data_IF_473213336002
#
_entry.id   IF_473213336002
#
_cell.length_a   1.000
_cell.length_b   1.000
_cell.length_c   1.000
_cell.angle_alpha   90.00
_cell.angle_beta   90.00
_cell.angle_gamma   90.00
#
_symmetry.space_group_name_H-M   'P 1'
#
loop_
_entity.id
_entity.type
_entity.pdbx_description
1 polymer ?
#
# COMPACT_ATOMS: atom_id res chain seq x y z
N UNK A 1 2.25 27.23 -11.79
CA UNK A 1 0.88 26.85 -11.42
C UNK A 1 1.26 25.05 -11.23
N UNK A 2 0.94 24.15 -10.12
CA UNK A 2 1.55 22.79 -9.78
C UNK A 2 0.18 22.45 -9.90
N UNK A 3 0.46 20.77 -10.73
CA UNK A 3 -0.95 20.24 -10.41
C UNK A 3 -1.51 20.10 -9.44
N UNK A 4 -1.59 20.04 -8.27
CA UNK A 4 -2.38 20.27 -7.07
C UNK A 4 -3.11 21.92 -6.86
N UNK A 5 -2.41 22.62 -7.04
CA UNK A 5 -2.77 24.33 -7.04
C UNK A 5 -4.09 24.23 -8.22
N UNK A 6 -3.78 23.36 -9.64
CA UNK A 6 -4.35 23.62 -10.45
C UNK A 6 -5.97 22.59 -10.21
N UNK A 7 -5.82 21.72 -9.09
CA UNK A 7 -6.97 20.80 -8.79
C UNK A 7 -8.04 21.69 -7.51
N UNK A 8 -6.71 22.36 -6.99
CA UNK A 8 -7.34 23.43 -5.71
C UNK A 8 -8.55 24.46 -6.70
N UNK A 9 -8.06 25.19 -7.32
CA UNK A 9 -8.89 26.26 -8.50
C UNK A 9 -10.06 25.39 -8.93
N UNK A 10 -10.45 24.30 -9.44
CA UNK A 10 -11.50 23.60 -9.80
C UNK A 10 -12.60 22.49 -8.91
N UNK A 11 -12.36 22.44 -7.82
CA UNK A 11 -12.92 22.15 -6.20
C UNK A 11 -12.54 20.63 -6.49
N UNK A 12 -11.36 20.32 -6.84
CA UNK A 12 -10.81 18.94 -7.03
C UNK A 12 -10.10 18.55 -5.67
N UNK A 13 -10.34 19.11 -4.51
CA UNK A 13 -9.70 18.95 -3.60
C UNK A 13 -10.48 18.82 -2.35
N UNK A 14 -10.21 18.00 -1.51
CA UNK A 14 -11.50 17.64 -0.46
C UNK A 14 -11.05 16.26 0.27
N UNK A 15 -12.26 16.18 1.50
CA UNK A 15 -11.75 15.19 2.17
C UNK A 15 -12.62 14.02 1.17
N UNK A 16 -13.63 14.35 0.69
CA UNK A 16 -14.35 13.32 -0.88
C UNK A 16 -13.17 12.83 -1.75
N UNK A 17 -11.93 13.56 -1.88
CA UNK A 17 -10.93 13.38 -2.74
C UNK A 17 -9.48 12.66 -2.15
N UNK A 18 -9.13 12.01 -3.14
CA UNK A 18 -8.01 11.37 -2.92
C UNK A 18 -7.15 10.94 -4.22
N UNK A 19 -5.85 11.24 -4.40
CA UNK A 19 -4.81 11.11 -5.67
C UNK A 19 -4.25 9.86 -5.63
N UNK A 20 -4.06 8.89 -6.57
CA UNK A 20 -2.78 7.74 -6.90
C UNK A 20 -1.60 8.57 -6.84
N UNK A 21 -0.50 7.62 -5.69
CA UNK A 21 1.48 8.34 -6.53
C UNK A 21 1.39 9.61 -5.75
N UNK A 22 1.48 10.80 -6.21
CA UNK A 22 2.03 11.79 -5.05
C UNK A 22 3.38 12.15 -5.01
N UNK A 23 3.99 12.11 -5.96
CA UNK A 23 5.61 11.18 -5.65
C UNK A 23 6.36 12.38 -5.41
N UNK A 24 5.88 13.62 -6.72
CA UNK A 24 6.68 14.98 -6.47
C UNK A 24 5.78 16.18 -5.94
N UNK A 25 6.01 16.49 -4.62
CA UNK A 25 4.94 17.35 -3.83
C UNK A 25 5.80 18.14 -3.86
N UNK A 26 5.39 19.60 -3.59
CA UNK A 26 6.35 20.69 -3.03
C UNK A 26 5.86 21.12 -1.59
N UNK A 27 6.36 21.37 -0.70
CA UNK A 27 5.96 21.49 0.85
C UNK A 27 4.80 22.57 1.28
N UNK A 28 4.44 23.64 -0.09
CA UNK A 28 2.99 24.22 0.02
C UNK A 28 1.89 23.18 -0.58
N UNK A 29 1.94 22.10 -1.18
CA UNK A 29 1.40 21.03 -1.80
C UNK A 29 0.79 19.56 -0.65
N UNK A 30 1.73 20.01 -0.27
CA UNK A 30 1.89 18.77 0.94
C UNK A 30 0.96 19.18 2.28
N UNK A 31 0.83 20.55 2.61
CA UNK A 31 0.41 21.66 3.26
C UNK A 31 -1.35 21.82 2.77
N UNK A 32 -0.90 22.00 1.57
CA UNK A 32 -2.41 22.37 1.10
C UNK A 32 -3.71 20.65 1.34
N UNK A 33 -3.27 19.65 0.69
CA UNK A 33 -3.88 18.45 0.38
C UNK A 33 -4.05 17.91 1.95
N UNK A 34 -3.02 18.64 3.37
CA UNK A 34 -3.59 18.46 4.48
C UNK A 34 -4.75 19.01 5.10
N UNK A 35 -4.36 20.54 4.47
CA UNK A 35 -5.65 21.08 4.88
C UNK A 35 -6.92 20.63 4.78
N UNK A 36 -7.04 20.42 3.26
CA UNK A 36 -8.45 19.98 2.62
C UNK A 36 -8.66 18.44 3.29
N UNK A 37 -8.07 17.92 3.62
CA UNK A 37 -8.06 16.00 3.88
C UNK A 37 -8.19 16.00 3.21
N UNK A 38 -7.12 16.03 1.64
CA UNK A 38 -7.57 15.06 0.33
C UNK A 38 -6.42 13.87 0.74
N UNK A 39 -6.75 12.77 0.66
CA UNK A 39 -6.16 11.46 0.98
C UNK A 39 -5.15 10.92 -0.36
N UNK A 40 -4.31 9.90 -0.09
CA UNK A 40 -3.36 9.71 -0.97
C UNK A 40 -3.43 7.66 -1.07
N UNK A 41 -3.36 7.24 -2.47
CA UNK A 41 -3.31 6.18 -2.44
C UNK A 41 -1.63 5.69 -2.99
N UNK A 42 -1.29 5.39 -2.11
CA UNK A 42 0.30 4.91 -1.87
C UNK A 42 0.45 3.83 -2.96
N UNK A 43 1.17 3.87 -4.05
CA UNK A 43 1.92 2.72 -5.14
C UNK A 43 2.88 2.18 -5.23
N UNK A 44 3.42 2.03 -4.07
CA UNK A 44 5.45 1.92 -4.03
C UNK A 44 5.91 1.11 -5.23
N UNK A 45 5.21 0.17 -5.40
CA UNK A 45 5.91 -0.56 -6.55
C UNK A 45 5.88 -0.38 -7.73
N UNK A 46 4.65 -0.18 -7.85
CA UNK A 46 4.33 1.08 -9.17
C UNK A 46 4.95 2.26 -9.36
N UNK A 47 5.49 3.02 -8.64
CA UNK A 47 6.15 4.36 -8.39
C UNK A 47 7.32 3.92 -8.51
N UNK A 48 8.16 2.84 -7.95
CA UNK A 48 9.26 2.12 -8.08
C UNK A 48 10.05 1.72 -9.48
N UNK A 49 9.13 0.73 -9.47
CA UNK A 49 8.92 -0.04 -11.07
C UNK A 49 9.01 1.08 -12.73
N UNK A 50 8.35 2.33 -12.30
CA UNK A 50 8.24 3.21 -13.58
C UNK A 50 9.07 4.37 -13.21
N UNK A 51 10.07 4.23 -11.99
CA UNK A 51 11.18 5.37 -11.96
C UNK A 51 10.95 6.64 -11.19
N UNK A 52 9.42 6.30 -10.80
CA UNK A 52 8.94 7.85 -10.49
C UNK A 52 9.46 8.37 -9.01
N UNK A 53 9.68 7.45 -8.26
CA UNK A 53 10.23 7.47 -6.98
C UNK A 53 9.41 7.52 -5.56
N UNK A 54 9.90 7.90 -4.21
CA UNK A 54 9.57 7.36 -3.34
C UNK A 54 8.38 8.73 -2.79
N UNK A 55 7.11 8.68 -2.63
CA UNK A 55 6.60 9.51 -2.40
C UNK A 55 6.95 10.14 -0.96
N UNK A 56 6.70 11.02 -0.78
CA UNK A 56 6.91 11.08 1.12
C UNK A 56 5.76 11.52 2.36
N UNK A 57 5.84 9.54 2.69
CA UNK A 57 4.31 9.12 3.73
C UNK A 57 4.51 10.04 4.79
N UNK A 58 5.36 10.22 5.36
CA UNK A 58 5.63 11.08 6.92
C UNK A 58 5.58 12.58 6.84
N UNK A 59 5.82 13.19 5.69
CA UNK A 59 5.96 14.43 5.41
C UNK A 59 4.14 14.54 4.81
N UNK A 60 3.25 13.58 4.45
CA UNK A 60 1.99 13.66 4.29
C UNK A 60 1.05 13.51 5.48
N UNK A 61 1.58 12.41 5.96
CA UNK A 61 0.44 12.54 7.66
C UNK A 61 0.79 13.55 8.49
N UNK A 62 2.42 13.80 8.55
CA UNK A 62 2.17 14.93 9.84
C UNK A 62 1.70 16.03 9.02
N UNK A 63 0.92 16.50 8.13
CA UNK A 63 0.16 17.62 7.60
C UNK A 63 -1.29 17.31 7.71
N UNK A 64 -1.38 15.61 8.25
CA UNK A 64 -3.21 15.56 7.97
C UNK A 64 -3.90 15.04 6.35
N UNK A 65 -2.89 14.44 5.86
CA UNK A 65 -3.09 13.84 4.37
C UNK A 65 -3.44 12.76 4.87
N UNK A 66 -4.84 12.03 4.63
CA UNK A 66 -5.42 10.80 4.75
C UNK A 66 -3.99 9.56 3.78
N UNK A 67 -3.86 8.61 4.52
CA UNK A 67 -2.37 7.51 3.97
C UNK A 67 -3.08 6.30 3.41
N UNK A 68 -3.34 5.87 2.14
CA UNK A 68 -3.56 4.51 1.84
C UNK A 68 -2.84 3.78 1.31
N UNK A 69 -2.82 2.74 1.10
CA UNK A 69 -2.08 1.87 0.09
C UNK A 69 -2.89 1.44 -0.99
N UNK A 70 -2.26 1.17 -2.13
CA UNK A 70 -2.70 0.60 -3.62
C UNK A 70 -1.87 0.03 -4.70
N UNK A 71 -2.23 -1.27 -4.91
CA UNK A 71 -1.05 -1.95 -6.37
C UNK A 71 -1.26 -0.95 -7.30
N UNK A 72 -1.75 -0.75 -7.89
CA UNK A 72 -1.70 -0.16 -9.23
C UNK A 72 -2.36 -0.75 -10.26
N UNK A 73 -1.86 -0.84 -11.25
CA UNK A 73 -1.87 -2.13 -12.25
C UNK A 73 -1.41 -3.13 -12.80
N UNK A 74 -1.44 -4.19 -13.10
CA UNK A 74 -0.75 -5.43 -13.15
C UNK A 74 0.55 -4.80 -14.59
N UNK A 75 0.10 -3.42 -15.37
CA UNK A 75 0.88 -3.24 -16.31
C UNK A 75 2.47 -2.52 -15.78
N UNK A 76 1.90 -2.25 -14.28
CA UNK A 76 3.18 -1.15 -13.64
C UNK A 76 3.07 -1.34 -11.97
N UNK A 77 2.83 -2.98 -11.79
CA UNK A 77 3.52 -4.30 -10.58
C UNK A 77 2.87 -5.24 -10.94
N UNK A 78 4.36 -5.69 -11.25
CA UNK A 78 4.09 -7.47 -11.49
C UNK A 78 3.01 -8.32 -10.51
N UNK A 79 3.58 -7.94 -9.25
CA UNK A 79 3.39 -8.82 -8.16
C UNK A 79 1.53 -8.47 -7.96
N UNK A 80 0.55 -7.36 -8.05
CA UNK A 80 -0.15 -6.77 -7.86
C UNK A 80 -0.83 -7.30 -6.98
N UNK A 81 -0.18 -7.16 -5.77
CA UNK A 81 -0.69 -7.91 -4.65
C UNK A 81 -0.36 -7.01 -3.14
N UNK A 82 -0.92 -7.08 -2.40
CA UNK A 82 -1.02 -6.38 -1.32
C UNK A 82 -0.09 -6.47 -0.08
N UNK A 83 0.35 -8.00 0.02
CA UNK A 83 1.76 -8.04 0.87
C UNK A 83 2.92 -6.97 0.52
N UNK A 84 2.97 -8.30 -0.77
CA UNK A 84 4.16 -7.36 -1.33
C UNK A 84 4.12 -5.52 -1.38
N UNK A 85 3.31 -5.21 -1.53
CA UNK A 85 3.00 -3.76 -2.03
C UNK A 85 3.42 -3.12 -0.28
N UNK A 86 2.62 -3.74 0.58
CA UNK A 86 2.93 -3.29 2.17
C UNK A 86 4.30 -3.79 2.46
N UNK A 87 5.29 -4.69 2.35
CA UNK A 87 6.23 -4.84 2.25
C UNK A 87 7.08 -4.12 1.63
N UNK A 88 7.00 -3.11 0.50
CA UNK A 88 7.92 -2.19 -0.25
C UNK A 88 7.21 -0.96 0.43
N UNK A 89 6.29 -1.01 0.93
CA UNK A 89 5.99 0.51 1.35
C UNK A 89 6.74 0.85 3.02
N UNK A 90 6.70 -0.43 3.65
CA UNK A 90 7.54 -0.49 4.76
C UNK A 90 8.87 -0.22 4.67
N UNK A 91 9.57 -0.54 3.63
CA UNK A 91 10.99 -0.40 3.21
C UNK A 91 11.23 0.89 2.70
N UNK A 92 10.57 1.45 1.50
CA UNK A 92 10.69 2.20 1.08
C UNK A 92 10.64 3.52 1.85
N UNK A 93 9.97 3.53 3.07
CA UNK A 93 9.93 4.96 3.83
C UNK A 93 11.24 5.22 4.79
N UNK A 94 11.41 3.90 5.04
CA UNK A 94 12.77 3.73 5.56
C UNK A 94 13.72 4.38 4.96
N UNK A 95 14.18 3.70 4.00
CA UNK A 95 15.41 3.96 2.53
C UNK A 95 15.13 5.48 2.79
N UNK A 96 13.84 5.86 2.12
CA UNK A 96 14.02 7.38 1.81
C UNK A 96 15.01 7.92 3.07
N UNK A 97 13.60 8.04 4.13
CA UNK A 97 14.57 9.02 5.04
C UNK A 97 16.01 8.68 5.45
N UNK A 98 16.86 7.28 5.30
CA UNK A 98 17.94 6.83 5.70
C UNK A 98 18.78 7.65 4.56
N UNK A 99 18.04 7.90 2.98
CA UNK A 99 19.05 8.42 2.07
C UNK A 99 19.07 10.32 2.43
N UNK A 100 18.56 10.51 3.41
CA UNK A 100 18.81 12.48 3.46
C UNK A 100 19.22 12.30 5.49
N UNK A 101 19.82 11.35 5.14
CA UNK A 101 20.87 11.46 6.94
C UNK A 101 22.13 11.98 6.21
N UNK A 102 22.36 12.19 6.72
CA UNK A 102 24.29 13.08 6.67
C UNK A 102 24.91 12.64 8.16
N UNK A 103 26.22 12.00 8.01
CA UNK A 103 26.90 11.69 8.97
C UNK A 103 26.95 12.77 10.47
N UNK A 104 27.14 12.68 11.58
CA UNK A 104 27.34 13.76 12.81
C UNK A 104 28.10 14.99 12.55
N UNK A 105 29.38 13.63 11.90
CA UNK A 105 30.67 14.93 11.67
C UNK A 105 30.39 15.79 10.37
N UNK A 106 29.04 15.79 9.86
CA UNK A 106 29.37 16.55 8.70
C UNK A 106 28.28 17.82 8.78
N UNK A 107 27.55 17.33 10.42
CA UNK A 107 26.43 18.30 10.80
C UNK A 107 25.07 17.64 10.65
N UNK A 108 24.83 16.63 10.11
CA UNK A 108 23.60 15.59 10.34
C UNK A 108 23.45 15.64 11.79
N UNK A 109 21.87 15.25 12.23
CA UNK A 109 20.85 15.04 12.82
C UNK A 109 20.61 13.75 13.27
N UNK A 110 20.92 13.16 12.50
CA UNK A 110 20.31 11.58 12.47
C UNK A 110 20.85 11.03 11.88
N UNK A 111 20.92 9.39 11.93
CA UNK A 111 21.82 8.01 11.62
C UNK A 111 21.29 7.10 10.48
N UNK A 112 19.63 7.48 10.10
CA UNK A 112 19.05 6.08 9.26
C UNK A 112 17.83 6.70 9.09
N UNK A 113 17.04 5.45 8.56
CA UNK A 113 15.41 5.92 8.90
C UNK A 113 14.86 4.91 9.12
N UNK A 114 15.28 3.83 9.96
CA UNK A 114 14.32 2.47 10.51
C UNK A 114 13.43 3.29 11.46
N UNK A 115 13.34 3.96 11.77
CA UNK A 115 11.96 4.39 12.62
C UNK A 115 10.62 5.38 11.40
N UNK A 116 11.28 5.11 10.11
CA UNK A 116 10.20 6.21 9.66
C UNK A 116 9.21 5.86 9.61
N UNK A 117 8.83 4.20 9.41
CA UNK A 117 7.42 3.69 9.31
C UNK A 117 7.78 2.31 9.88
N UNK A 118 6.80 2.21 10.77
CA UNK A 118 6.49 1.49 11.79
C UNK A 118 5.57 -0.01 11.10
N UNK A 119 5.48 -1.33 11.42
CA UNK A 119 4.78 -2.29 10.82
C UNK A 119 3.04 -2.34 10.68
N UNK A 120 3.07 -1.23 11.81
CA UNK A 120 1.66 -0.44 12.65
C UNK A 120 1.30 0.18 11.43
N UNK A 121 1.92 1.32 11.13
CA UNK A 121 1.93 2.29 10.27
C UNK A 121 1.05 1.58 8.58
N UNK A 122 2.00 0.73 8.22
CA UNK A 122 1.64 0.16 6.91
C UNK A 122 0.55 -0.86 7.34
N UNK A 123 0.23 -1.47 8.07
CA UNK A 123 -1.36 -2.17 8.57
C UNK A 123 -1.97 -1.02 8.56
N UNK A 124 -2.50 -0.16 8.98
CA UNK A 124 -2.93 1.14 8.97
C UNK A 124 -3.35 1.74 7.76
N UNK A 125 -2.26 1.93 7.28
CA UNK A 125 -2.19 2.03 5.44
C UNK A 125 -2.99 1.57 4.62
N UNK A 126 -2.49 0.02 4.79
CA UNK A 126 -3.10 -0.81 4.06
C UNK A 126 -4.92 -1.58 4.64
N UNK A 127 -5.02 -0.95 5.44
CA UNK A 127 -6.90 -1.14 6.32
C UNK A 127 -7.34 0.22 6.57
N UNK A 128 -7.47 0.62 7.56
CA UNK A 128 -8.13 1.43 7.84
C UNK A 128 -8.28 3.00 7.46
N UNK A 129 -6.60 3.27 6.95
CA UNK A 129 -6.70 4.55 6.03
C UNK A 129 -7.06 4.21 4.55
N UNK A 130 -6.94 3.38 3.70
CA UNK A 130 -7.82 2.21 2.75
C UNK A 130 -9.30 2.47 2.89
N UNK A 131 -9.91 1.90 4.27
CA UNK A 131 -11.23 2.19 4.45
C UNK A 131 -11.65 3.63 4.63
N UNK A 132 -10.78 4.36 5.56
CA UNK A 132 -11.27 5.95 5.38
C UNK A 132 -11.52 6.79 4.17
N UNK A 133 -10.82 6.89 2.93
CA UNK A 133 -10.46 7.53 1.68
C UNK A 133 -11.42 6.65 0.89
N UNK A 134 -11.86 5.46 1.23
CA UNK A 134 -12.94 5.12 0.91
C UNK A 134 -14.29 5.12 0.96
N UNK A 135 -14.64 6.29 2.20
CA UNK A 135 -15.59 6.41 2.85
C UNK A 135 -16.35 4.77 3.23
N UNK A 136 -15.73 3.59 4.22
CA UNK A 136 -15.68 2.35 4.36
C UNK A 136 -15.92 2.59 5.59
N UNK A 137 -17.06 3.76 6.36
CA UNK A 137 -16.67 3.94 7.74
C UNK A 137 -17.40 2.76 9.28
N UNK A 138 -17.28 1.45 8.59
CA UNK A 138 -17.45 0.19 9.33
C UNK A 138 -16.47 -0.71 8.58
N UNK A 139 -15.62 -0.51 7.76
CA UNK A 139 -14.19 -1.47 7.54
C UNK A 139 -13.15 -0.84 8.09
N UNK A 140 -11.85 -1.48 8.17
CA UNK A 140 -10.44 -1.13 8.04
C UNK A 140 -9.92 -1.10 9.51
N UNK A 141 -10.94 -1.98 10.59
CA UNK A 141 -10.42 -2.03 11.73
C UNK A 141 -10.85 -3.21 12.35
N UNK A 142 -10.28 -3.55 13.77
CA UNK A 142 -10.78 -4.61 14.21
C UNK A 142 -11.12 -4.36 15.83
N UNK A 143 -12.66 -4.05 16.09
CA UNK A 143 -13.56 -3.36 16.88
C UNK A 143 -14.96 -3.87 16.64
N UNK A 144 -15.29 -3.96 17.99
CA UNK A 144 -16.78 -4.36 18.18
C UNK A 144 -17.35 -3.06 17.43
N UNK A 145 -18.56 -3.94 16.46
CA UNK A 145 -19.22 -3.18 16.10
C UNK A 145 -19.00 -2.58 13.92
N UNK A 146 -17.79 -3.10 14.10
CA UNK A 146 -16.93 -2.96 12.72
C UNK A 146 -17.48 -4.35 12.10
N UNK A 147 -17.69 -4.22 10.59
CA UNK A 147 -17.60 -5.85 9.54
C UNK A 147 -16.72 -6.59 9.80
N UNK A 148 -16.65 -7.67 9.83
CA UNK A 148 -15.80 -8.77 9.94
C UNK A 148 -15.07 -9.54 8.90
N UNK A 149 -14.33 -8.44 8.64
CA UNK A 149 -13.64 -8.46 7.28
C UNK A 149 -11.76 -8.74 7.75
N UNK A 150 -11.67 -10.16 7.57
CA UNK A 150 -10.50 -10.10 8.51
C UNK A 150 -9.41 -11.10 7.93
N UNK A 151 -8.38 -11.30 7.41
CA UNK A 151 -7.45 -12.00 7.13
C UNK A 151 -6.62 -12.85 8.32
N UNK A 152 -6.81 -14.00 7.59
CA UNK A 152 -5.86 -14.72 9.21
C UNK A 152 -4.60 -15.64 8.79
N UNK A 153 -3.90 -15.04 9.23
CA UNK A 153 -2.11 -15.95 8.30
C UNK A 153 -1.81 -16.59 9.31
N UNK A 154 -1.20 -17.82 8.43
CA UNK A 154 -0.54 -18.73 9.09
C UNK A 154 0.97 -18.41 9.14
N UNK A 155 1.66 -18.94 9.98
CA UNK A 155 2.99 -17.96 10.00
C UNK A 155 4.12 -19.36 10.64
N UNK A 156 3.84 -20.58 9.54
CA UNK A 156 4.54 -21.83 9.90
C UNK A 156 6.00 -22.03 8.93
N UNK A 157 6.03 -21.13 7.84
CA UNK A 157 6.67 -20.67 7.09
C UNK A 157 8.22 -20.99 7.53
N UNK A 158 9.47 -21.33 7.32
CA UNK A 158 10.93 -20.67 7.64
C UNK A 158 10.88 -19.84 7.62
N UNK A 159 10.58 -18.68 7.04
CA UNK A 159 10.88 -17.05 6.83
C UNK A 159 10.69 -16.66 7.99
N UNK A 160 9.70 -17.22 9.30
CA UNK A 160 9.23 -16.71 10.00
C UNK A 160 10.23 -17.12 11.45
N UNK A 161 10.78 -18.43 11.34
CA UNK A 161 11.52 -18.99 12.46
C UNK A 161 12.13 -18.17 13.21
N UNK A 162 12.14 -17.78 14.37
CA UNK A 162 13.20 -16.81 15.10
C UNK A 162 13.08 -15.35 15.18
N UNK A 163 11.60 -14.90 14.59
CA UNK A 163 10.96 -13.93 14.76
C UNK A 163 10.50 -13.38 16.49
N UNK A 164 11.23 -12.26 17.09
CA UNK A 164 10.82 -12.20 18.50
C UNK A 164 9.14 -11.48 18.33
N UNK A 165 8.66 -11.07 17.24
CA UNK A 165 7.37 -10.94 17.28
C UNK A 165 6.75 -11.57 16.07
N UNK A 166 5.81 -12.51 15.97
CA UNK A 166 5.09 -13.22 14.84
C UNK A 166 4.54 -12.14 14.23
N UNK A 167 3.66 -11.25 14.85
CA UNK A 167 2.83 -10.09 14.42
C UNK A 167 3.75 -9.20 13.11
N UNK A 168 4.69 -8.58 13.29
CA UNK A 168 5.36 -8.11 11.55
C UNK A 168 5.34 -8.75 10.87
N UNK A 169 5.70 -10.14 10.96
CA UNK A 169 5.84 -10.98 9.72
C UNK A 169 5.18 -10.83 8.31
N UNK A 170 4.24 -10.68 8.59
CA UNK A 170 2.99 -10.28 7.01
C UNK A 170 3.48 -9.18 6.16
N UNK A 171 4.34 -8.19 7.23
CA UNK A 171 4.78 -7.14 6.19
C UNK A 171 6.15 -7.35 6.44
N UNK A 172 6.87 -7.81 7.20
CA UNK A 172 8.59 -7.69 7.08
C UNK A 172 9.17 -8.34 6.87
N UNK A 173 8.58 -9.60 6.49
CA UNK A 173 9.38 -10.50 6.32
C UNK A 173 9.63 -10.95 4.98
N UNK A 174 8.80 -10.19 4.12
CA UNK A 174 8.79 -10.36 2.64
C UNK A 174 8.26 -11.66 2.12
N UNK A 175 7.59 -11.55 0.79
CA UNK A 175 7.08 -13.57 0.61
C UNK A 175 5.42 -12.99 0.77
N UNK A 176 5.06 -13.89 0.57
CA UNK A 176 3.70 -14.28 0.67
C UNK A 176 2.95 -14.87 1.83
N UNK A 177 2.45 -14.83 2.86
CA UNK A 177 2.02 -15.34 4.32
C UNK A 177 0.69 -15.92 3.70
N UNK A 178 0.50 -17.29 4.39
CA UNK A 178 -0.56 -18.69 3.61
C UNK A 178 -1.47 -17.78 4.47
N UNK A 179 -2.78 -17.79 3.54
CA UNK A 179 -3.75 -17.01 4.29
C UNK A 179 -4.42 -18.83 5.14
N UNK A 180 -4.92 -18.86 6.28
CA UNK A 180 -5.50 -19.65 6.80
C UNK A 180 -6.91 -19.38 6.69
N UNK A 181 -7.53 -18.37 6.98
CA UNK A 181 -8.42 -17.84 6.34
C UNK A 181 -8.63 -16.32 5.36
N UNK A 182 -9.50 -15.97 5.46
CA UNK A 182 -10.55 -14.53 4.58
C UNK A 182 -11.34 -14.28 5.21
N UNK A 183 -12.17 -13.56 5.60
CA UNK A 183 -13.63 -13.53 6.02
C UNK A 183 -14.14 -12.01 5.43
N UNK A 184 -14.81 -11.98 4.76
CA UNK A 184 -15.94 -10.96 4.09
C UNK A 184 -16.76 -10.96 4.85
N UNK A 185 -17.63 -10.09 5.54
CA UNK A 185 -18.67 -9.78 6.73
C UNK A 185 -19.16 -10.97 7.35
N UNK A 186 -17.64 -11.42 8.28
CA UNK A 186 -18.20 -12.64 8.53
C UNK A 186 -18.00 -14.32 8.03
N UNK A 187 -18.05 -14.04 6.60
CA UNK A 187 -18.34 -14.98 5.86
C UNK A 187 -16.72 -15.49 5.20
N UNK A 188 -16.46 -16.76 5.37
CA UNK A 188 -14.83 -17.16 4.52
C UNK A 188 -15.14 -17.49 3.17
N UNK A 189 -14.33 -16.80 2.68
CA UNK A 189 -14.00 -16.53 1.52
C UNK A 189 -12.71 -17.66 0.57
N UNK A 190 -11.95 -17.47 1.86
CA UNK A 190 -10.67 -18.31 1.36
C UNK A 190 -10.18 -19.35 2.59
N UNK A 191 -10.17 -20.39 2.69
CA UNK A 191 -9.54 -21.37 3.48
C UNK A 191 -8.36 -21.98 2.91
N UNK A 192 -7.49 -22.13 4.05
CA UNK A 192 -6.30 -22.48 3.56
C UNK A 192 -5.17 -22.26 2.03
N UNK A 193 -5.39 -20.92 1.99
CA UNK A 193 -4.78 -20.33 0.98
C UNK A 193 -6.03 -20.86 -0.93
N UNK A 194 -7.06 -21.26 -0.22
CA UNK A 194 -7.90 -21.82 -1.49
C UNK A 194 -9.34 -20.97 -1.59
N UNK A 195 -9.24 -20.48 -2.83
CA UNK A 195 -10.96 -19.69 -3.31
C UNK A 195 -11.76 -20.94 -3.58
N UNK A 196 -12.89 -21.10 -2.78
CA UNK A 196 -13.98 -22.58 -2.90
C UNK A 196 -14.77 -21.67 -4.12
N UNK A 197 -14.80 -22.90 -4.88
CA UNK A 197 -15.25 -22.76 -6.04
C UNK A 197 -14.58 -22.31 -7.34
N UNK A 198 -13.15 -21.64 -7.42
CA UNK A 198 -12.05 -21.35 -8.44
C UNK A 198 -11.31 -22.26 -8.82
N UNK A 199 -11.51 -22.59 -10.02
CA UNK A 199 -10.62 -23.38 -10.70
C UNK A 199 -9.17 -22.83 -11.22
N UNK A 200 -8.66 -22.80 -10.87
CA UNK A 200 -7.14 -22.40 -11.42
C UNK A 200 -6.64 -22.77 -12.23
N UNK A 201 -6.74 -23.77 -12.59
CA UNK A 201 -6.36 -24.16 -13.95
C UNK A 201 -6.72 -23.74 -14.99
N UNK A 202 -8.38 -23.86 -15.18
CA UNK A 202 -9.19 -23.01 -15.94
C UNK A 202 -9.04 -22.06 -16.17
N UNK A 203 -8.65 -21.23 -14.90
CA UNK A 203 -8.21 -19.77 -15.44
C UNK A 203 -7.02 -19.25 -15.59
N UNK A 204 -6.07 -20.24 -15.50
CA UNK A 204 -5.06 -20.29 -15.98
C UNK A 204 -4.67 -20.31 -17.50
N UNK A 205 -5.43 -21.24 -17.98
CA UNK A 205 -5.95 -21.51 -19.65
C UNK A 205 -7.13 -20.25 -20.30
N UNK A 206 -7.41 -19.98 -19.40
CA UNK A 206 -8.44 -18.54 -20.22
C UNK A 206 -7.62 -17.38 -20.17
N UNK A 207 -6.40 -16.33 -19.01
CA UNK A 207 -5.98 -15.71 -19.17
C UNK A 207 -4.33 -16.25 -20.17
N UNK A 208 -4.31 -17.24 -20.36
CA UNK A 208 -3.18 -17.51 -21.87
C UNK A 208 -3.79 -17.59 -22.81
N UNK A 209 -5.10 -17.72 -23.04
CA UNK A 209 -5.58 -17.80 -24.37
C UNK A 209 -5.81 -15.84 -24.58
N UNK A 210 -6.26 -15.12 -23.87
CA UNK A 210 -6.25 -13.95 -23.37
C UNK A 210 -5.49 -13.17 -23.65
N UNK A 211 -3.83 -13.64 -23.43
CA UNK A 211 -2.51 -12.82 -23.68
C UNK A 211 -2.32 -13.55 -25.11
N UNK A 212 -2.64 -14.32 -25.37
CA UNK A 212 -1.63 -14.52 -26.74
C UNK A 212 -3.24 -14.04 -27.87
N UNK A 213 -4.49 -14.14 -27.63
CA UNK A 213 -4.96 -12.95 -28.62
C UNK A 213 -4.48 -11.30 -28.14
N UNK A 214 -4.71 -10.70 -27.29
CA UNK A 214 -3.73 -9.51 -26.99
C UNK A 214 -2.56 -9.16 -27.88
N UNK A 215 -1.47 -10.30 -27.53
CA UNK A 215 -0.56 -10.06 -28.56
C UNK A 215 -0.74 -10.09 -30.11
N UNK A 216 -1.55 -10.89 -30.36
CA UNK A 216 -1.88 -11.29 -31.64
C UNK A 216 -2.38 -9.62 -32.45
N UNK A 217 -3.06 -9.16 -32.03
CA UNK A 217 -4.14 -7.71 -32.00
C UNK A 217 -3.01 -6.41 -31.62
N UNK A 218 -1.99 -6.54 -30.72
CA UNK A 218 -1.35 -5.43 -30.57
C UNK A 218 -0.06 -5.53 -31.84
N UNK A 219 -0.10 -6.58 -32.49
CA UNK A 219 0.93 -6.60 -33.58
C UNK A 219 0.46 -5.74 -34.39
N UNK A 220 0.95 -4.75 -34.21
CA UNK A 220 1.52 -3.57 -35.55
C UNK A 220 2.36 -4.49 -36.79
#
# INVERSE_FOLDING_TARGET
MTPVQFCAEHDWLGNDVWFAHLVKLLPEEIALLGRTGTGIAHCPQSNGRLGSGIADLLALEQAGVPVSLGVDGAASNEAADMQSEAHAAWLLQRARKGMLAQPRYAGGTFEGGADAATVEDVVRWGSAGGAQILGLAQSGTLQVGMQADLAIYRLDDPRYFGLHDMAIGPVACGGRAALKALLLNGRPIVEDDAIPGLDLDAMRHDALAAVRTLQQRAAV
#
